data_IF_647049188231
#
_entry.id   IF_647049188231
#
_cell.length_a   1.000
_cell.length_b   1.000
_cell.length_c   1.000
_cell.angle_alpha   90.00
_cell.angle_beta   90.00
_cell.angle_gamma   90.00
#
_symmetry.space_group_name_H-M   'P 1'
#
loop_
_entity.id
_entity.type
_entity.pdbx_description
1 polymer ?
#
# COMPACT_ATOMS: atom_id res chain seq x y z
N UNK A 1 10.21 -9.34 11.48
CA UNK A 1 9.53 -7.85 12.08
C UNK A 1 9.55 -6.73 11.57
N UNK A 2 9.81 -6.83 10.68
CA UNK A 2 10.14 -5.23 9.65
C UNK A 2 9.12 -4.86 8.99
N UNK A 3 8.35 -5.82 7.99
CA UNK A 3 7.16 -5.62 7.49
C UNK A 3 6.11 -4.35 8.52
N UNK A 4 6.46 -4.96 9.73
CA UNK A 4 5.87 -4.51 11.08
C UNK A 4 6.26 -2.86 10.93
N UNK A 5 7.56 -2.48 11.01
CA UNK A 5 8.07 -1.00 11.21
C UNK A 5 7.78 -0.27 10.13
N UNK A 6 8.13 -1.09 9.04
CA UNK A 6 7.85 0.13 7.67
C UNK A 6 6.65 0.55 7.87
N UNK A 7 5.80 -0.27 7.56
CA UNK A 7 4.30 -0.27 8.17
C UNK A 7 4.00 1.06 9.53
N UNK A 8 4.95 0.77 10.39
CA UNK A 8 4.77 1.77 10.92
C UNK A 8 5.46 3.24 10.86
N UNK A 9 6.32 3.17 10.18
CA UNK A 9 6.85 4.42 9.39
C UNK A 9 5.96 5.25 8.17
N UNK A 10 5.20 4.71 8.10
CA UNK A 10 3.81 4.62 7.09
C UNK A 10 2.99 5.21 7.40
N UNK A 11 2.53 4.32 8.49
CA UNK A 11 1.60 5.35 9.40
C UNK A 11 2.09 6.42 10.96
N UNK A 12 3.54 7.00 10.64
CA UNK A 12 3.74 8.08 11.10
C UNK A 12 3.78 9.41 11.19
N UNK A 13 2.82 10.02 11.71
CA UNK A 13 2.55 11.99 11.58
C UNK A 13 3.39 12.16 10.97
N UNK A 14 5.07 12.31 10.96
CA UNK A 14 5.77 12.44 10.21
C UNK A 14 5.76 12.54 8.78
N UNK A 15 5.78 13.38 8.08
CA UNK A 15 5.51 13.33 6.52
C UNK A 15 7.10 13.00 5.69
N UNK A 16 8.22 13.56 6.62
CA UNK A 16 9.31 13.04 5.78
C UNK A 16 10.00 11.65 6.13
N UNK A 17 9.69 11.08 7.44
CA UNK A 17 9.79 9.52 7.67
C UNK A 17 9.36 8.53 6.56
N UNK A 18 7.47 9.10 6.47
CA UNK A 18 6.75 8.11 5.50
C UNK A 18 7.32 8.64 3.89
N UNK A 19 7.57 9.80 3.36
CA UNK A 19 8.66 9.99 2.28
C UNK A 19 10.00 8.91 1.94
N UNK A 20 10.50 9.28 2.98
CA UNK A 20 12.24 8.36 3.13
C UNK A 20 12.29 6.79 3.38
N UNK A 21 10.90 6.35 3.49
CA UNK A 21 10.13 5.51 3.48
C UNK A 21 10.06 5.07 2.12
N UNK A 22 9.14 5.58 1.69
CA UNK A 22 8.79 5.18 0.38
C UNK A 22 9.85 5.30 -0.83
N UNK A 23 10.66 6.43 -0.98
CA UNK A 23 11.50 6.56 -1.70
C UNK A 23 12.89 5.51 -1.55
N UNK A 24 12.84 4.90 -0.57
CA UNK A 24 13.63 3.78 0.06
C UNK A 24 12.98 1.88 -0.62
N UNK A 25 11.88 2.52 -0.92
CA UNK A 25 11.35 1.13 -1.89
C UNK A 25 11.66 1.76 -3.05
N UNK A 26 11.32 2.75 -3.90
CA UNK A 26 11.92 3.22 -5.15
C UNK A 26 13.22 2.62 -5.51
N UNK A 27 14.28 3.23 -4.30
CA UNK A 27 15.42 2.57 -4.95
C UNK A 27 16.00 1.38 -5.40
N UNK A 28 15.03 0.41 -5.23
CA UNK A 28 15.49 -0.93 -4.98
C UNK A 28 14.44 -1.82 -6.30
N UNK A 29 15.28 -1.81 -7.11
CA UNK A 29 14.40 -2.61 -8.43
C UNK A 29 14.66 -4.31 -7.80
N UNK A 30 14.92 -4.58 -7.23
CA UNK A 30 15.03 -5.79 -6.48
C UNK A 30 14.12 -6.88 -5.27
N UNK A 31 13.16 -7.62 -5.62
CA UNK A 31 12.35 -8.16 -4.37
C UNK A 31 13.92 -8.82 -3.03
N UNK A 32 14.56 -9.18 -3.34
CA UNK A 32 14.91 -9.62 -2.37
C UNK A 32 16.05 -8.62 -1.80
N UNK A 33 16.25 -7.29 -2.13
CA UNK A 33 16.86 -6.04 -1.83
C UNK A 33 15.94 -5.74 -0.99
N UNK A 34 14.50 -5.39 -1.36
CA UNK A 34 13.69 -4.83 -0.08
C UNK A 34 13.27 -5.54 0.88
N UNK A 35 13.90 -7.05 0.82
CA UNK A 35 13.64 -7.97 2.07
C UNK A 35 15.02 -7.49 2.75
N UNK A 36 15.88 -7.12 2.21
CA UNK A 36 17.32 -6.50 2.88
C UNK A 36 17.39 -5.30 3.78
N UNK A 37 16.42 -4.59 3.08
CA UNK A 37 16.20 -3.20 3.51
C UNK A 37 15.35 -3.11 4.51
N UNK A 38 14.65 -4.38 4.67
CA UNK A 38 13.36 -4.83 5.69
C UNK A 38 14.66 -6.02 6.62
N UNK A 39 15.36 -6.06 6.31
CA UNK A 39 16.61 -6.50 7.78
C UNK A 39 17.51 -6.17 7.96
N UNK A 40 18.67 -4.37 7.21
CA UNK A 40 19.16 -3.66 8.21
C UNK A 40 18.49 -2.58 8.82
N UNK A 41 17.59 -2.13 8.34
CA UNK A 41 16.68 -1.13 9.20
C UNK A 41 15.91 -1.50 10.62
N UNK A 42 16.76 -3.03 11.05
CA UNK A 42 15.74 -3.61 12.33
C UNK A 42 16.65 -3.00 13.71
N UNK A 43 18.25 -2.34 13.36
CA UNK A 43 18.81 -1.79 14.33
C UNK A 43 19.27 -0.31 14.93
N UNK A 44 18.41 0.70 14.56
CA UNK A 44 18.82 1.90 14.86
C UNK A 44 17.57 2.73 14.86
N UNK A 45 17.41 3.57 16.25
CA UNK A 45 16.13 4.92 16.25
C UNK A 45 16.79 6.27 15.99
N UNK A 46 15.94 7.42 16.26
CA UNK A 46 16.43 8.66 16.19
C UNK A 46 16.98 9.65 14.85
N UNK A 47 16.76 10.54 14.14
CA UNK A 47 15.92 11.44 14.51
C UNK A 47 15.46 12.90 13.12
N UNK A 48 14.52 13.72 13.75
CA UNK A 48 14.30 14.97 13.01
C UNK A 48 14.35 15.26 11.44
N UNK A 49 13.66 16.06 10.82
CA UNK A 49 14.26 16.68 9.58
C UNK A 49 12.86 17.06 9.02
N UNK A 50 12.45 18.14 9.01
CA UNK A 50 11.65 19.10 8.08
C UNK A 50 11.46 19.24 7.00
N UNK A 51 10.37 19.48 5.91
CA UNK A 51 10.31 20.55 5.02
C UNK A 51 10.13 20.65 3.01
N UNK A 52 9.55 21.27 3.05
CA UNK A 52 9.20 21.05 1.18
C UNK A 52 9.11 20.28 -0.13
N UNK A 53 8.20 20.32 -0.88
CA UNK A 53 8.89 20.48 -2.46
C UNK A 53 7.52 20.05 -3.03
N UNK A 54 6.65 20.30 -3.08
CA UNK A 54 5.53 21.30 -4.41
C UNK A 54 6.31 21.01 -5.76
N UNK A 55 7.03 20.65 -6.30
CA UNK A 55 7.69 21.66 -7.66
C UNK A 55 8.66 20.46 -8.13
N UNK A 56 7.88 20.22 -9.86
CA UNK A 56 8.00 19.48 -11.02
C UNK A 56 8.50 18.30 -11.31
N UNK A 57 8.93 17.77 -10.13
CA UNK A 57 9.79 16.29 -9.61
C UNK A 57 8.49 15.11 -9.63
N UNK A 58 8.42 14.10 -10.19
CA UNK A 58 7.11 13.39 -10.07
C UNK A 58 7.02 13.10 -8.47
N UNK A 59 6.29 12.70 -7.91
CA UNK A 59 6.33 13.00 -6.55
C UNK A 59 6.55 11.36 -6.26
N UNK A 60 6.79 11.41 -4.73
CA UNK A 60 7.22 9.36 -4.57
C UNK A 60 5.51 8.31 -4.58
N UNK A 61 4.67 9.12 -4.59
CA UNK A 61 3.56 8.80 -4.64
C UNK A 61 2.86 8.20 -6.39
N UNK A 62 3.23 9.21 -7.52
CA UNK A 62 3.29 9.25 -8.75
C UNK A 62 4.37 8.48 -9.03
N UNK A 63 5.63 7.65 -8.65
CA UNK A 63 6.85 6.98 -9.12
C UNK A 63 5.82 5.54 -8.47
N UNK A 64 5.68 5.59 -7.25
CA UNK A 64 4.73 3.89 -6.73
C UNK A 64 3.58 3.60 -7.55
N UNK A 65 2.93 4.66 -7.97
CA UNK A 65 1.82 4.91 -8.67
C UNK A 65 2.06 4.16 -10.09
N UNK A 66 3.07 4.64 -10.44
CA UNK A 66 3.86 4.10 -12.30
C UNK A 66 4.20 2.61 -11.64
N UNK A 67 5.23 2.30 -10.98
CA UNK A 67 5.70 0.87 -10.71
C UNK A 67 4.35 -0.03 -10.36
N UNK A 68 2.97 0.39 -10.13
CA UNK A 68 1.81 -0.75 -9.80
C UNK A 68 1.72 -0.62 -10.85
N UNK A 69 1.71 0.43 -12.16
CA UNK A 69 0.65 -0.13 -13.19
C UNK A 69 1.87 -0.23 -14.23
N UNK A 70 2.98 -0.84 -14.14
CA UNK A 70 3.88 -0.96 -15.04
C UNK A 70 3.78 -3.05 -15.05
N UNK A 71 3.30 -3.33 -16.36
CA UNK A 71 3.09 -5.01 -16.83
C UNK A 71 4.58 -5.22 -16.70
N UNK A 72 5.67 -4.81 -16.64
CA UNK A 72 6.93 -5.35 -16.77
C UNK A 72 7.80 -5.20 -15.61
N UNK A 73 7.22 -4.84 -14.07
CA UNK A 73 7.51 -4.81 -12.88
C UNK A 73 6.81 -6.10 -12.11
N UNK A 74 7.88 -6.61 -11.37
CA UNK A 74 7.26 -8.06 -10.51
C UNK A 74 6.51 -7.56 -9.75
N UNK A 75 5.26 -8.79 -9.75
CA UNK A 75 4.27 -8.59 -8.79
C UNK A 75 4.21 -8.62 -7.67
N UNK A 76 5.55 -8.50 -6.61
CA UNK A 76 5.80 -8.14 -5.30
C UNK A 76 6.24 -6.76 -5.62
N UNK A 77 6.84 -6.00 -6.38
CA UNK A 77 6.88 -4.79 -6.40
C UNK A 77 5.92 -4.02 -7.10
N UNK A 78 5.30 -4.54 -7.33
CA UNK A 78 3.76 -4.09 -7.94
C UNK A 78 2.57 -3.82 -6.60
N UNK A 79 2.26 -4.79 -5.97
CA UNK A 79 1.91 -5.47 -4.90
C UNK A 79 2.32 -4.43 -3.96
N UNK A 80 3.56 -4.24 -3.56
CA UNK A 80 3.89 -3.17 -2.12
C UNK A 80 4.01 -1.62 -2.44
N UNK A 81 4.22 -1.63 -4.23
CA UNK A 81 3.80 -0.03 -4.22
C UNK A 81 2.42 0.16 -3.79
N UNK A 82 0.89 -0.67 -3.96
CA UNK A 82 0.20 -0.33 -3.66
C UNK A 82 0.16 0.01 -2.08
N UNK A 83 0.79 -0.95 -1.57
CA UNK A 83 0.76 -0.99 0.20
C UNK A 83 1.27 0.27 0.83
N UNK A 84 2.23 0.68 -0.23
CA UNK A 84 3.01 2.32 -0.06
C UNK A 84 2.02 3.44 -0.28
N UNK A 85 1.50 2.83 -1.25
CA UNK A 85 0.38 4.17 -1.55
C UNK A 85 -0.64 4.33 -0.42
N UNK A 86 -1.46 3.22 -0.08
CA UNK A 86 -2.34 3.39 0.72
C UNK A 86 -1.98 3.55 2.29
N UNK A 87 -0.50 3.75 2.85
CA UNK A 87 -0.07 4.36 3.51
C UNK A 87 0.72 6.12 3.23
N UNK A 88 1.53 6.06 2.27
CA UNK A 88 1.76 7.71 1.93
C UNK A 88 0.72 8.92 2.01
N UNK A 89 -0.25 8.17 1.23
CA UNK A 89 -1.63 9.25 1.03
C UNK A 89 -2.45 9.09 2.34
N UNK A 90 -2.74 8.34 3.16
CA UNK A 90 -3.97 8.66 4.48
C UNK A 90 -4.30 9.61 4.74
N UNK A 91 -2.89 10.73 4.95
CA UNK A 91 -3.81 11.69 5.56
C UNK A 91 -3.80 12.85 4.29
N UNK A 92 -3.35 12.81 3.05
CA UNK A 92 -3.13 13.89 1.52
C UNK A 92 -4.30 13.24 0.26
N UNK A 93 -4.75 14.30 -0.15
CA UNK A 93 -5.12 14.32 -1.46
C UNK A 93 -4.85 13.10 -1.87
N UNK A 94 -5.84 12.20 -2.69
CA UNK A 94 -5.35 11.07 -3.93
C UNK A 94 -5.50 11.84 -5.04
N UNK A 95 -4.72 11.79 -5.82
CA UNK A 95 -4.78 12.30 -7.42
C UNK A 95 -5.39 11.61 -8.49
N UNK A 96 -6.60 11.88 -8.94
CA UNK A 96 -7.27 11.11 -9.71
C UNK A 96 -6.81 10.27 -10.51
N UNK A 97 -5.14 10.12 -10.91
CA UNK A 97 -4.53 9.36 -11.91
C UNK A 97 -3.86 8.27 -10.72
N UNK A 98 -3.82 8.62 -9.54
CA UNK A 98 -3.26 7.34 -8.85
C UNK A 98 -4.39 6.51 -8.23
N UNK A 99 -5.59 7.22 -7.93
CA UNK A 99 -7.26 6.47 -7.73
C UNK A 99 -7.52 5.34 -8.68
N UNK A 100 -7.02 6.11 -9.86
CA UNK A 100 -7.52 5.23 -11.30
C UNK A 100 -6.32 3.71 -11.34
N UNK A 101 -5.50 3.89 -10.71
CA UNK A 101 -4.67 2.85 -10.71
C UNK A 101 -4.87 1.76 -9.87
N UNK A 102 -5.07 2.09 -8.49
CA UNK A 102 -5.57 1.47 -7.17
C UNK A 102 -6.84 0.66 -7.80
N UNK A 103 -7.68 1.49 -8.32
CA UNK A 103 -9.19 0.30 -8.46
C UNK A 103 -8.88 0.09 -9.63
N UNK A 104 -7.63 0.00 -10.75
CA UNK A 104 -7.32 -1.02 -12.28
C UNK A 104 -6.86 -2.39 -11.03
N UNK A 105 -5.69 -2.36 -10.22
CA UNK A 105 -5.51 -3.30 -9.46
C UNK A 105 -6.30 -4.24 -8.45
N UNK A 106 -7.29 -3.86 -8.19
CA UNK A 106 -8.54 -4.60 -8.01
C UNK A 106 -8.98 -5.55 -8.86
N UNK A 107 -8.41 -5.44 -10.57
CA UNK A 107 -8.84 -6.84 -11.54
C UNK A 107 -7.58 -7.25 -11.73
N UNK A 108 -6.22 -7.07 -11.52
CA UNK A 108 -5.48 -7.92 -11.59
C UNK A 108 -5.67 -9.52 -11.60
N UNK A 109 -5.13 -10.14 -12.35
CA UNK A 109 -4.83 -11.26 -11.99
C UNK A 109 -4.15 -12.08 -10.55
N UNK A 110 -3.50 -11.11 -10.32
CA UNK A 110 -2.30 -11.60 -9.41
C UNK A 110 -2.70 -11.51 -7.61
N UNK A 111 -2.90 -12.41 -6.91
CA UNK A 111 -3.66 -12.44 -5.72
C UNK A 111 -3.39 -11.28 -4.90
N UNK A 112 -1.95 -10.99 -4.84
CA UNK A 112 -1.15 -10.03 -3.66
C UNK A 112 -1.45 -8.39 -4.72
N UNK A 113 -1.72 -8.36 -5.44
CA UNK A 113 -1.76 -7.51 -6.33
C UNK A 113 -3.45 -6.59 -5.35
N UNK A 114 -4.36 -7.69 -6.28
CA UNK A 114 -6.02 -7.14 -5.44
C UNK A 114 -6.27 -7.25 -3.85
N UNK A 115 -4.91 -7.90 -2.76
CA UNK A 115 -5.08 -7.19 -1.44
C UNK A 115 -4.23 -6.19 -1.21
N UNK A 116 -3.64 -5.81 -1.71
CA UNK A 116 -3.15 -4.30 -1.48
C UNK A 116 -3.48 -3.40 -2.02
N UNK A 117 -4.23 -3.58 -3.23
CA UNK A 117 -5.20 -2.41 -3.71
C UNK A 117 -6.45 -2.33 -2.98
N UNK A 118 -6.73 -3.50 -2.74
CA UNK A 118 -8.32 -3.51 -1.70
C UNK A 118 -7.95 -2.59 -0.53
N UNK A 119 -6.89 -3.41 0.21
CA UNK A 119 -5.99 -2.05 1.34
C UNK A 119 -6.61 -0.83 0.99
N UNK A 120 -5.22 -0.23 -0.28
CA UNK A 120 -5.25 0.76 -0.32
C UNK A 120 -6.35 1.90 -1.10
N UNK A 121 -7.26 0.70 -1.28
CA UNK A 121 -8.91 1.67 -1.49
C UNK A 121 -9.10 1.89 -0.35
N UNK A 122 -9.85 0.93 0.45
CA UNK A 122 -10.19 1.13 1.59
C UNK A 122 -9.80 2.25 3.01
N UNK A 123 -8.33 2.39 3.07
CA UNK A 123 -7.60 3.08 3.64
C UNK A 123 -7.71 4.75 3.39
N UNK A 124 -7.51 4.53 1.85
CA UNK A 124 -7.88 6.01 1.31
C UNK A 124 -9.39 6.66 0.33
N UNK A 125 -10.13 5.87 1.22
CA UNK A 125 -11.74 6.16 1.45
C UNK A 125 -12.15 6.44 -0.47
N UNK A 126 -11.31 5.42 -0.87
CA UNK A 126 -11.76 5.50 -2.73
C UNK A 126 -13.10 4.94 -3.06
N UNK A 127 -14.06 5.57 -2.68
CA UNK A 127 -15.59 5.13 -2.47
C UNK A 127 -15.85 4.67 -3.91
N UNK A 128 -15.32 4.44 -4.83
CA UNK A 128 -15.15 4.43 -6.86
C UNK A 128 -14.72 2.70 -6.81
N UNK A 129 -14.14 2.43 -5.44
CA UNK A 129 -14.00 1.07 -5.74
C UNK A 129 -14.35 0.13 -5.10
N UNK A 130 -16.29 0.56 -4.72
CA UNK A 130 -16.75 -0.13 -3.81
C UNK A 130 -17.90 -1.68 -4.61
N UNK A 131 -17.83 -1.40 -6.20
CA UNK A 131 -18.27 -2.27 -6.44
C UNK A 131 -17.11 -3.35 -7.04
N UNK A 132 -15.92 -2.90 -7.06
CA UNK A 132 -14.82 -4.33 -7.41
C UNK A 132 -15.27 -4.70 -5.95
N UNK A 133 -15.15 -4.09 -4.58
CA UNK A 133 -14.64 -4.83 -3.63
C UNK A 133 -15.90 -5.69 -3.10
N UNK A 134 -17.05 -5.54 -3.34
CA UNK A 134 -17.99 -6.01 -3.76
C UNK A 134 -18.15 -7.21 -4.35
N UNK A 135 -17.36 -7.57 -5.31
CA UNK A 135 -16.99 -8.52 -5.93
C UNK A 135 -16.15 -9.66 -5.64
N UNK A 136 -15.00 -8.83 -5.04
CA UNK A 136 -13.78 -9.45 -4.12
C UNK A 136 -13.89 -10.23 -2.87
N UNK A 137 -15.39 -9.67 -2.22
CA UNK A 137 -15.60 -10.47 -1.56
C UNK A 137 -15.76 -12.49 -1.28
N UNK A 138 -15.93 -12.93 -2.25
CA UNK A 138 -15.87 -14.11 -2.65
C UNK A 138 -15.07 -14.43 -3.02
N UNK A 139 -13.35 -13.80 -3.44
CA UNK A 139 -12.01 -14.32 -3.70
C UNK A 139 -11.45 -15.27 -2.51
N UNK A 140 -11.54 -16.47 -3.13
CA UNK A 140 -10.69 -17.34 -1.63
C UNK A 140 -9.06 -17.41 -1.74
N UNK A 141 -8.46 -16.65 -3.18
CA UNK A 141 -7.35 -16.59 -3.03
C UNK A 141 -6.51 -16.05 -1.79
N UNK A 142 -5.49 -16.93 -1.52
CA UNK A 142 -4.67 -16.07 0.41
C UNK A 142 -3.33 -15.20 -0.39
N UNK A 143 -3.03 -14.73 0.50
CA UNK A 143 -1.65 -13.98 0.25
C UNK A 143 -0.79 -14.48 1.85
N UNK A 144 0.55 -14.63 1.75
CA UNK A 144 0.99 -15.70 2.85
C UNK A 144 1.32 -14.84 4.13
N UNK A 145 0.54 -15.16 4.90
CA UNK A 145 1.14 -14.71 6.17
C UNK A 145 -0.31 -13.68 6.45
N UNK A 146 -1.26 -13.19 5.78
CA UNK A 146 -2.64 -12.54 5.59
C UNK A 146 -3.64 -13.48 5.84
N UNK A 147 -4.68 -13.26 5.18
CA UNK A 147 -5.89 -13.55 4.77
C UNK A 147 -6.14 -13.39 3.69
N UNK A 148 -7.63 -14.15 3.21
CA UNK A 148 -8.26 -13.82 1.74
C UNK A 148 -8.06 -12.59 1.01
N UNK A 149 -8.61 -12.60 0.17
CA UNK A 149 -8.37 -11.34 -0.39
C UNK A 149 -10.16 -10.89 -0.22
N UNK A 150 -11.05 -11.88 -0.08
CA UNK A 150 -12.17 -11.72 0.20
C UNK A 150 -12.54 -10.87 1.66
N UNK A 151 -11.89 -11.56 2.38
CA UNK A 151 -11.74 -10.97 3.80
C UNK A 151 -11.31 -9.63 3.69
N UNK A 152 -9.93 -9.13 3.16
CA UNK A 152 -9.40 -8.18 2.75
C UNK A 152 -10.48 -6.95 2.13
N UNK A 153 -11.24 -7.68 1.22
CA UNK A 153 -12.36 -6.63 0.40
C UNK A 153 -13.84 -6.27 1.03
N UNK A 154 -13.83 -6.93 2.36
CA UNK A 154 -14.82 -6.95 3.51
C UNK A 154 -14.02 -6.17 4.48
N UNK A 155 -12.92 -6.19 4.60
CA UNK A 155 -12.36 -4.90 5.55
C UNK A 155 -12.52 -3.44 4.71
N UNK A 156 -12.00 -3.62 3.71
CA UNK A 156 -12.06 -2.28 3.15
C UNK A 156 -13.08 -1.66 2.71
N UNK A 157 -14.57 -2.40 2.52
CA UNK A 157 -15.68 -2.13 2.59
C UNK A 157 -16.09 -1.46 3.42
N UNK A 158 -15.72 -1.94 4.69
CA UNK A 158 -16.17 -0.95 6.40
C UNK A 158 -15.79 0.15 5.99
N UNK A 159 -14.68 0.08 5.92
CA UNK A 159 -13.85 1.30 6.13
C UNK A 159 -14.26 2.36 5.10
N UNK A 160 -14.77 2.15 4.10
CA UNK A 160 -15.24 2.75 3.19
C UNK A 160 -17.40 3.51 3.81
N UNK A 161 -17.69 2.21 4.52
CA UNK A 161 -19.12 2.90 5.34
C UNK A 161 -18.59 3.61 6.20
N UNK A 162 -17.49 4.55 6.52
CA UNK A 162 -16.97 5.24 7.76
C UNK A 162 -16.86 4.18 9.19
N UNK A 163 -16.52 2.96 9.40
CA UNK A 163 -15.83 2.90 10.36
C UNK A 163 -14.46 3.18 10.06
N UNK A 164 -14.11 3.43 11.89
CA UNK A 164 -13.03 3.51 12.27
C UNK A 164 -12.27 2.40 12.72
N UNK A 165 -10.78 2.47 12.45
CA UNK A 165 -10.36 1.00 12.38
C UNK A 165 -11.32 -0.37 13.06
N UNK A 166 -11.47 -0.71 11.65
CA UNK A 166 -12.29 -1.83 11.81
C UNK A 166 -11.15 -2.87 11.95
N UNK A 167 -11.74 -4.31 12.85
CA UNK A 167 -10.81 -5.39 13.10
C UNK A 167 -10.12 -6.20 12.06
N UNK A 168 -8.86 -6.13 11.79
CA UNK A 168 -8.48 -6.84 10.98
C UNK A 168 -8.83 -8.64 10.60
N UNK A 169 -9.05 -8.85 10.01
CA UNK A 169 -9.21 -10.44 9.82
C UNK A 169 -8.40 -11.34 10.24
N UNK A 170 -8.71 -12.41 10.77
CA UNK A 170 -8.09 -13.26 11.04
C UNK A 170 -6.74 -13.44 10.07
N UNK A 171 -5.64 -14.21 10.91
CA UNK A 171 -4.67 -14.44 9.81
C UNK A 171 -4.75 -16.26 9.99
N UNK A 172 -4.45 -16.86 9.31
CA UNK A 172 -4.96 -18.16 9.20
C UNK A 172 -2.96 -18.48 9.85
N UNK A 173 -3.60 -19.43 10.37
CA UNK A 173 -2.03 -19.95 11.54
C UNK A 173 -1.35 -20.89 10.35
#
# INVERSE_FOLDING_TARGET
>A
MKQRRLVRALKARDEARRRKAASALLEVDDPRSLRRIQRLLEGRGHDEGYVLGFSGESSVADALAQRLADPDESVVVRAHAAEALGHLLQYQPVLAGIRTKIVAGLREPEPEIRFWCAFAAGVLDLQESRPQLERLREDEAHVEGWWTIGAEAEWALRCLDGEEDPPLPERDE
#
